data_IF_565618197833
#
_entry.id   IF_565618197833
#
_cell.length_a   1.000
_cell.length_b   1.000
_cell.length_c   1.000
_cell.angle_alpha   90.00
_cell.angle_beta   90.00
_cell.angle_gamma   90.00
#
_symmetry.space_group_name_H-M   'P 1'
#
loop_
_entity.id
_entity.type
_entity.pdbx_description
1 polymer ?
#
# COMPACT_ATOMS: atom_id res chain seq x y z
N UNK A 1 10.47 2.15 -33.07
CA UNK A 1 10.37 1.40 -32.06
C UNK A 1 9.79 1.62 -30.57
N UNK A 2 9.92 2.80 -30.46
CA UNK A 2 9.29 3.43 -28.73
C UNK A 2 7.84 2.60 -28.65
N UNK A 3 6.87 3.10 -29.59
CA UNK A 3 5.18 2.58 -29.63
C UNK A 3 5.50 0.82 -29.36
N UNK A 4 6.20 -0.38 -29.99
CA UNK A 4 6.50 -1.42 -29.60
C UNK A 4 6.74 -1.87 -27.98
N UNK A 5 7.94 -0.89 -28.11
CA UNK A 5 8.11 -1.42 -26.56
C UNK A 5 6.58 -0.59 -25.27
N UNK A 6 5.90 0.32 -25.93
CA UNK A 6 4.73 0.75 -25.08
C UNK A 6 3.39 -0.24 -24.79
N UNK A 7 3.22 -1.26 -26.46
CA UNK A 7 2.42 -2.25 -26.40
C UNK A 7 2.89 -2.97 -25.92
N UNK A 8 4.43 -3.39 -25.04
CA UNK A 8 4.46 -4.67 -24.34
C UNK A 8 4.20 -4.51 -22.73
N UNK A 9 4.15 -3.46 -22.40
CA UNK A 9 4.18 -2.44 -21.15
C UNK A 9 2.17 -2.81 -21.52
N UNK A 10 1.40 -2.29 -21.50
CA UNK A 10 -0.37 -2.08 -21.91
C UNK A 10 -0.29 -3.88 -21.47
N UNK A 11 0.51 -5.24 -21.88
CA UNK A 11 -0.38 -6.09 -21.90
C UNK A 11 0.22 -6.94 -20.62
N UNK A 12 1.32 -6.72 -20.06
CA UNK A 12 1.78 -6.51 -18.53
C UNK A 12 1.22 -5.77 -17.24
N UNK A 13 0.44 -4.69 -17.86
CA UNK A 13 -0.61 -4.06 -16.38
C UNK A 13 -1.70 -5.14 -16.77
N UNK A 14 -2.43 -5.52 -15.57
CA UNK A 14 -3.51 -5.91 -15.35
C UNK A 14 -4.93 -4.67 -16.23
N UNK A 15 -5.40 -4.87 -17.43
CA UNK A 15 -6.30 -3.94 -17.84
C UNK A 15 -7.36 -4.25 -17.01
N UNK A 16 -7.86 -3.24 -16.20
CA UNK A 16 -9.24 -3.40 -15.44
C UNK A 16 -10.41 -4.25 -16.06
N UNK A 17 -10.48 -5.56 -16.09
CA UNK A 17 -11.55 -6.20 -16.75
C UNK A 17 -12.91 -5.55 -16.29
N UNK A 18 -13.59 -4.35 -16.80
CA UNK A 18 -14.78 -3.56 -16.62
C UNK A 18 -15.78 -4.21 -16.12
N UNK A 19 -15.76 -5.79 -15.26
CA UNK A 19 -16.88 -6.53 -14.78
C UNK A 19 -16.95 -5.77 -13.31
N UNK A 20 -17.87 -4.86 -12.94
CA UNK A 20 -17.98 -3.91 -11.88
C UNK A 20 -17.82 -4.59 -10.50
N UNK A 21 -17.53 -5.96 -10.78
CA UNK A 21 -17.83 -6.68 -9.90
C UNK A 21 -19.15 -8.16 -9.92
N UNK A 22 -19.68 -9.60 -9.94
CA UNK A 22 -20.64 -9.95 -10.17
C UNK A 22 -21.93 -9.45 -9.74
N UNK A 23 -21.91 -9.11 -8.98
CA UNK A 23 -22.80 -8.01 -7.48
C UNK A 23 -23.70 -7.07 -8.31
N UNK A 24 -22.46 -6.18 -9.64
CA UNK A 24 -22.54 -5.18 -9.61
C UNK A 24 -23.35 -5.23 -11.39
N UNK A 25 -22.65 -6.06 -11.77
CA UNK A 25 -23.19 -6.67 -13.24
C UNK A 25 -24.67 -7.37 -13.38
N UNK A 26 -24.61 -8.07 -12.15
CA UNK A 26 -26.01 -8.77 -12.12
C UNK A 26 -27.10 -7.80 -11.68
N UNK A 27 -27.16 -6.91 -11.19
CA UNK A 27 -27.83 -5.26 -10.50
C UNK A 27 -27.91 -4.55 -12.04
N UNK A 28 -26.92 -4.82 -13.15
CA UNK A 28 -26.64 -3.56 -14.36
C UNK A 28 -27.69 -4.47 -15.66
N UNK A 29 -27.60 -5.42 -15.37
CA UNK A 29 -27.82 -6.10 -16.86
C UNK A 29 -29.74 -6.36 -17.39
N UNK A 30 -30.30 -5.46 -16.33
CA UNK A 30 -31.61 -5.40 -17.49
C UNK A 30 -31.50 -3.71 -18.08
N UNK A 31 -30.51 -3.38 -17.81
CA UNK A 31 -30.47 -2.03 -18.16
C UNK A 31 -30.03 -1.22 -19.75
N UNK A 32 -30.30 -0.21 -20.25
CA UNK A 32 -29.85 -0.19 -21.37
C UNK A 32 -28.83 0.27 -21.70
N UNK A 33 -27.36 -0.19 -22.46
CA UNK A 33 -26.07 0.00 -22.75
C UNK A 33 -25.72 1.32 -22.34
N UNK A 34 -26.86 2.37 -23.27
CA UNK A 34 -26.47 4.04 -22.87
C UNK A 34 -26.42 4.92 -22.30
N UNK A 35 -27.53 4.25 -20.82
CA UNK A 35 -26.63 4.64 -19.95
C UNK A 35 -26.13 4.04 -18.65
N UNK A 36 -25.88 2.50 -18.88
CA UNK A 36 -25.20 1.92 -17.75
C UNK A 36 -23.95 2.63 -17.82
N UNK A 37 -22.86 3.21 -18.01
CA UNK A 37 -22.13 4.08 -17.98
C UNK A 37 -21.91 5.21 -17.43
N UNK A 38 -23.23 6.07 -17.36
CA UNK A 38 -23.90 7.05 -16.37
C UNK A 38 -24.17 6.59 -15.26
N UNK A 39 -25.10 5.78 -15.11
CA UNK A 39 -25.48 4.87 -13.79
C UNK A 39 -23.89 4.57 -13.21
N UNK A 40 -23.51 3.66 -14.17
CA UNK A 40 -22.15 2.79 -13.10
C UNK A 40 -21.59 4.33 -12.71
N UNK A 41 -20.90 5.36 -13.15
CA UNK A 41 -20.35 6.52 -12.46
C UNK A 41 -21.03 7.13 -11.38
N UNK A 42 -22.43 6.94 -11.47
CA UNK A 42 -23.53 7.89 -10.40
C UNK A 42 -23.18 6.84 -9.29
N UNK A 43 -23.63 5.52 -9.65
CA UNK A 43 -23.47 4.87 -8.03
C UNK A 43 -22.20 4.49 -7.49
N UNK A 44 -20.95 4.99 -8.24
CA UNK A 44 -19.27 4.91 -8.11
C UNK A 44 -19.59 6.08 -7.00
N UNK A 45 -19.63 7.08 -7.61
CA UNK A 45 -19.78 8.44 -6.73
C UNK A 45 -20.60 8.21 -5.20
N UNK A 46 -21.92 7.98 -5.31
CA UNK A 46 -22.48 7.74 -4.19
C UNK A 46 -21.58 6.82 -3.46
N UNK A 47 -21.14 5.66 -3.76
CA UNK A 47 -20.81 4.52 -2.61
C UNK A 47 -19.41 5.51 -1.99
N UNK A 48 -18.50 6.14 -3.03
CA UNK A 48 -17.29 7.07 -2.44
C UNK A 48 -17.88 7.83 -1.38
N UNK A 49 -18.68 8.61 -1.38
CA UNK A 49 -19.30 10.04 -0.81
C UNK A 49 -19.69 8.95 0.55
N UNK A 50 -20.43 8.10 0.37
CA UNK A 50 -20.98 7.44 1.91
C UNK A 50 -19.79 6.68 2.58
N UNK A 51 -19.44 5.83 1.70
CA UNK A 51 -17.90 5.14 2.37
C UNK A 51 -17.19 6.54 3.02
N UNK A 52 -17.14 7.12 2.51
CA UNK A 52 -16.53 8.29 2.92
C UNK A 52 -16.56 9.57 4.43
N UNK A 53 -17.53 9.55 3.99
CA UNK A 53 -19.17 10.38 4.92
C UNK A 53 -18.74 9.22 6.34
N UNK A 54 -19.30 7.88 6.14
CA UNK A 54 -19.26 7.08 7.17
C UNK A 54 -17.63 6.49 7.43
N UNK A 55 -16.07 6.74 7.58
CA UNK A 55 -15.72 6.69 8.04
C UNK A 55 -14.58 7.56 8.88
N UNK A 56 -15.04 9.00 8.48
CA UNK A 56 -15.20 10.17 9.23
C UNK A 56 -16.52 10.41 10.11
N UNK A 57 -17.36 9.71 10.41
CA UNK A 57 -18.04 10.17 11.45
C UNK A 57 -17.67 8.91 12.14
N UNK A 58 -16.94 7.91 12.27
CA UNK A 58 -16.48 7.32 12.99
C UNK A 58 -15.29 7.46 14.01
N UNK A 59 -14.52 8.63 13.60
CA UNK A 59 -13.53 10.07 14.21
C UNK A 59 -12.46 8.74 13.51
N UNK A 60 -10.67 9.80 14.28
CA UNK A 60 -9.61 9.75 13.47
C UNK A 60 -9.01 8.49 13.21
N UNK A 61 -9.67 7.10 14.49
CA UNK A 61 -8.86 5.91 14.44
C UNK A 61 -9.19 5.25 12.87
N UNK A 62 -10.65 5.68 12.31
CA UNK A 62 -10.94 4.92 11.22
C UNK A 62 -10.26 5.23 9.86
N UNK A 63 -10.04 6.81 9.96
CA UNK A 63 -9.20 7.51 8.80
C UNK A 63 -7.92 7.43 8.92
N UNK A 64 -7.31 7.12 9.99
CA UNK A 64 -6.06 6.18 9.98
C UNK A 64 -6.31 4.89 9.46
N UNK A 65 -7.10 4.37 9.49
CA UNK A 65 -7.11 2.87 8.93
C UNK A 65 -7.30 3.00 7.52
N UNK A 66 -8.17 3.71 6.99
CA UNK A 66 -8.00 4.23 5.86
C UNK A 66 -6.99 5.03 4.72
N UNK A 67 -6.16 5.60 5.63
CA UNK A 67 -5.22 5.90 4.78
C UNK A 67 -4.27 4.45 4.99
N UNK A 68 -4.00 3.68 5.83
CA UNK A 68 -3.04 2.31 5.44
C UNK A 68 -3.54 2.05 4.66
N UNK A 69 -5.21 1.40 4.65
CA UNK A 69 -5.78 0.90 3.05
C UNK A 69 -5.29 1.09 1.57
N UNK A 70 -5.57 2.73 1.79
CA UNK A 70 -4.92 3.57 0.69
C UNK A 70 -3.57 3.02 0.05
N UNK A 71 -2.78 3.19 1.28
CA UNK A 71 -1.27 3.24 1.69
C UNK A 71 -0.80 1.57 0.87
N UNK A 72 -1.87 0.72 1.30
CA UNK A 72 -1.12 -0.59 0.86
C UNK A 72 -1.57 -1.14 -0.62
N UNK A 73 -2.92 -0.57 -0.81
CA UNK A 73 -3.10 -0.61 -2.67
C UNK A 73 -2.19 0.09 -3.42
N UNK A 74 -1.82 1.29 -3.23
CA UNK A 74 -1.29 2.17 -4.02
C UNK A 74 0.47 1.45 -3.88
N UNK A 75 0.79 0.89 -3.01
CA UNK A 75 2.31 -0.07 -3.11
C UNK A 75 2.34 -1.21 -3.73
N UNK A 76 1.09 -1.77 -3.39
CA UNK A 76 1.19 -3.15 -4.57
C UNK A 76 0.87 -2.78 -5.90
N UNK A 77 0.20 -1.61 -6.47
CA UNK A 77 0.34 -1.09 -7.72
C UNK A 77 1.66 -0.69 -8.61
N UNK A 78 2.29 -0.13 -7.75
CA UNK A 78 3.96 0.85 -7.84
C UNK A 78 4.76 -0.61 -7.87
N UNK A 79 4.75 -1.67 -7.27
CA UNK A 79 5.51 -2.69 -6.97
C UNK A 79 5.35 -3.36 -8.39
N UNK A 80 3.27 -3.65 -8.67
CA UNK A 80 3.84 -4.40 -10.31
C UNK A 80 4.34 -3.69 -11.41
N UNK A 81 4.26 -2.32 -11.41
CA UNK A 81 4.51 -1.63 -12.36
C UNK A 81 6.17 -1.61 -11.86
N UNK A 82 6.64 -1.53 -10.95
CA UNK A 82 8.15 -1.65 -10.90
C UNK A 82 8.43 -2.99 -11.46
N UNK A 83 7.99 -4.38 -11.07
CA UNK A 83 8.70 -5.62 -11.17
C UNK A 83 8.28 -5.31 -13.50
N UNK A 84 7.16 -4.93 -13.65
CA UNK A 84 7.14 -4.92 -15.09
C UNK A 84 8.14 -4.18 -16.05
N UNK A 85 8.56 -3.19 -15.33
CA UNK A 85 9.58 -2.14 -15.88
C UNK A 85 10.70 -2.92 -15.72
N UNK A 86 11.78 -3.80 -14.78
CA UNK A 86 12.41 -4.10 -14.60
C UNK A 86 12.55 -5.86 -15.33
N UNK A 87 11.56 -6.22 -15.62
CA UNK A 87 11.05 -7.38 -16.42
C UNK A 87 11.53 -8.25 -15.83
N UNK A 88 11.16 -8.37 -14.12
CA UNK A 88 11.79 -9.47 -12.96
C UNK A 88 10.20 -10.59 -12.69
N UNK A 89 9.53 -10.65 -13.54
CA UNK A 89 8.32 -11.44 -13.33
C UNK A 89 7.98 -12.78 -12.61
N UNK A 90 9.12 -13.09 -12.37
CA UNK A 90 9.51 -15.00 -12.57
C UNK A 90 9.85 -14.89 -10.45
N UNK A 91 10.07 -13.75 -10.29
CA UNK A 91 10.77 -14.29 -9.05
C UNK A 91 9.49 -13.65 -7.79
N UNK A 92 8.67 -14.57 -7.00
CA UNK A 92 8.12 -14.17 -5.53
C UNK A 92 8.82 -13.45 -4.43
N UNK A 93 9.57 -14.13 -4.57
CA UNK A 93 10.22 -13.92 -3.32
C UNK A 93 10.70 -12.31 -3.15
N UNK A 94 10.75 -11.20 -4.63
CA UNK A 94 11.16 -10.05 -4.41
C UNK A 94 9.89 -9.43 -4.59
N UNK A 95 8.54 -9.74 -4.53
CA UNK A 95 7.25 -9.14 -4.15
C UNK A 95 7.62 -9.64 -2.32
N UNK A 96 7.76 -10.46 -2.05
CA UNK A 96 7.60 -10.78 -0.40
C UNK A 96 8.69 -9.92 0.41
N UNK A 97 9.54 -9.48 -0.22
CA UNK A 97 10.52 -8.65 -0.16
C UNK A 97 10.56 -7.23 0.52
N UNK A 98 9.44 -6.90 -0.66
CA UNK A 98 9.07 -5.15 -0.86
C UNK A 98 8.06 -5.23 0.17
N UNK A 99 6.79 -5.91 0.50
CA UNK A 99 5.94 -6.44 1.47
C UNK A 99 7.35 -5.85 2.87
N UNK A 100 7.96 -6.91 3.35
CA UNK A 100 8.65 -6.65 3.86
C UNK A 100 9.21 -5.82 4.73
N UNK A 101 9.74 -4.87 3.70
CA UNK A 101 9.97 -3.87 3.79
C UNK A 101 8.89 -2.14 4.42
N UNK A 102 7.87 -2.75 3.66
CA UNK A 102 6.55 -1.62 4.11
C UNK A 102 6.37 -1.78 5.10
N UNK A 103 5.73 -3.01 5.53
CA UNK A 103 5.55 -3.22 7.06
C UNK A 103 6.57 -2.82 8.51
N UNK A 104 8.07 -3.44 7.62
CA UNK A 104 8.94 -2.43 8.70
C UNK A 104 8.88 -1.27 8.76
N UNK A 105 9.10 -0.65 7.51
CA UNK A 105 9.00 1.08 7.64
C UNK A 105 7.77 1.44 8.51
N UNK A 106 6.92 1.31 7.75
CA UNK A 106 5.77 1.43 9.03
C UNK A 106 5.76 1.11 10.19
N UNK A 107 6.14 -0.03 11.08
CA UNK A 107 6.35 -0.01 12.12
C UNK A 107 7.67 1.10 12.47
N UNK A 108 8.43 1.46 11.74
CA UNK A 108 9.73 2.51 12.39
C UNK A 108 9.25 3.68 12.59
N UNK A 109 8.43 4.14 11.64
CA UNK A 109 7.60 5.39 11.43
C UNK A 109 6.19 5.75 12.48
N UNK A 110 5.79 4.39 12.28
CA UNK A 110 4.28 4.46 13.31
C UNK A 110 4.61 4.52 14.49
N UNK A 111 5.82 3.78 14.90
CA UNK A 111 5.65 3.19 16.24
C UNK A 111 5.68 4.37 17.18
N UNK A 112 6.34 5.00 17.44
CA UNK A 112 6.64 6.09 18.45
C UNK A 112 5.18 7.42 17.95
N UNK A 113 4.73 7.37 17.10
CA UNK A 113 3.58 7.96 16.82
C UNK A 113 2.02 7.42 17.24
N UNK A 114 2.01 5.81 17.00
CA UNK A 114 0.98 5.31 17.60
C UNK A 114 1.35 4.72 19.43
N UNK A 115 2.47 4.59 19.46
CA UNK A 115 2.77 4.60 20.56
C UNK A 115 2.27 5.16 21.81
N UNK A 116 1.95 6.82 21.33
CA UNK A 116 1.60 7.97 22.41
C UNK A 116 -0.19 7.64 22.25
N UNK A 117 -0.73 7.62 20.77
CA UNK A 117 -2.14 7.72 20.97
C UNK A 117 -2.76 6.23 21.54
N UNK A 118 -2.40 5.25 21.30
CA UNK A 118 -2.55 3.98 21.67
C UNK A 118 -1.99 3.16 22.67
N UNK A 119 -1.27 4.10 23.61
CA UNK A 119 -0.47 3.76 25.09
C UNK A 119 -1.79 3.43 25.97
N UNK A 120 -3.34 3.94 25.76
CA UNK A 120 -4.35 3.65 26.50
C UNK A 120 -5.06 2.79 26.32
N UNK A 121 -4.94 1.89 25.27
CA UNK A 121 -5.36 0.77 24.73
C UNK A 121 -4.64 -0.54 24.76
N UNK A 122 -3.20 -0.35 24.73
CA UNK A 122 -2.28 -1.51 24.58
C UNK A 122 -1.81 -1.55 26.28
N UNK A 123 -2.04 -1.04 27.19
CA UNK A 123 -1.64 -0.82 28.60
C UNK A 123 -2.38 -2.05 29.36
N UNK A 124 -2.69 -2.89 28.24
CA UNK A 124 -3.64 -4.11 29.11
C UNK A 124 -3.34 -5.57 28.18
N UNK A 125 -2.04 -5.60 27.62
CA UNK A 125 -1.14 -6.74 27.07
C UNK A 125 0.10 -6.72 27.43
N UNK A 126 0.67 -7.22 28.22
CA UNK A 126 2.15 -7.28 28.79
C UNK A 126 3.20 -7.35 27.59
N UNK A 127 2.71 -8.49 26.28
CA UNK A 127 3.27 -8.27 25.16
C UNK A 127 3.70 -7.52 24.36
N UNK A 128 2.52 -6.45 24.13
CA UNK A 128 2.87 -5.95 23.07
C UNK A 128 3.68 -4.44 23.72
N UNK A 129 3.95 -4.58 25.81
CA UNK A 129 4.26 -3.27 26.34
C UNK A 129 6.25 -3.74 26.14
N UNK A 130 6.38 -5.15 25.41
CA UNK A 130 8.16 -5.41 25.51
C UNK A 130 8.46 -4.83 24.01
N UNK A 131 7.05 -5.19 23.38
CA UNK A 131 7.73 -4.69 21.75
C UNK A 131 7.84 -2.76 21.64
N UNK A 132 7.13 -2.21 22.32
CA UNK A 132 6.98 -0.75 22.18
C UNK A 132 8.09 -0.68 23.15
N UNK A 133 8.40 -1.09 24.03
CA UNK A 133 9.83 -0.69 24.88
C UNK A 133 11.45 -0.60 24.11
N UNK A 134 11.12 -1.82 23.53
CA UNK A 134 12.67 -2.04 22.45
C UNK A 134 12.80 -1.24 21.03
N UNK A 135 11.23 -0.86 20.90
CA UNK A 135 10.97 -0.47 19.38
C UNK A 135 12.19 -0.01 18.61
N UNK A 136 12.87 1.00 19.01
CA UNK A 136 14.00 1.40 17.98
C UNK A 136 15.08 0.25 17.86
N UNK A 137 15.33 -0.79 18.68
CA UNK A 137 16.22 -2.11 18.76
C UNK A 137 15.49 -2.87 17.71
N UNK A 138 14.38 -3.07 17.88
CA UNK A 138 13.33 -4.39 16.84
C UNK A 138 13.25 -3.61 15.89
N UNK A 139 13.30 -2.00 15.56
CA UNK A 139 13.00 -1.28 14.19
C UNK A 139 14.23 -1.96 13.31
N UNK A 140 15.26 -1.72 13.80
CA UNK A 140 16.66 -1.70 13.73
C UNK A 140 17.40 -3.29 13.33
N UNK A 141 17.04 -4.11 14.06
CA UNK A 141 16.65 -5.51 14.14
C UNK A 141 16.09 -6.26 12.71
N UNK A 142 14.74 -5.30 12.67
CA UNK A 142 13.77 -5.71 11.69
C UNK A 142 14.54 -5.46 9.92
N UNK A 143 15.02 -4.19 10.02
CA UNK A 143 15.57 -3.88 8.64
C UNK A 143 17.14 -4.52 8.67
N UNK A 144 17.79 -4.79 9.99
CA UNK A 144 18.97 -5.95 9.56
C UNK A 144 19.36 -7.37 8.55
N UNK A 145 17.67 -7.91 9.08
CA UNK A 145 17.14 -9.62 8.80
C UNK A 145 16.65 -8.68 7.30
N UNK A 146 15.78 -7.42 6.88
CA UNK A 146 15.33 -7.55 5.45
C UNK A 146 16.82 -7.28 4.52
N UNK A 147 17.58 -6.57 4.99
CA UNK A 147 18.83 -6.29 4.46
C UNK A 147 19.70 -7.71 4.13
N UNK A 148 19.82 -8.41 5.04
CA UNK A 148 20.70 -9.60 4.66
C UNK A 148 19.69 -10.83 3.63
N UNK A 149 18.08 -10.69 3.94
CA UNK A 149 17.38 -11.15 2.96
C UNK A 149 17.10 -10.78 1.84
N UNK A 150 17.55 -9.75 1.58
CA UNK A 150 17.68 -9.13 0.05
C UNK A 150 19.42 -9.40 -0.74
N UNK A 151 20.47 -9.38 0.15
CA UNK A 151 21.34 -9.95 -0.02
C UNK A 151 21.54 -11.58 -0.42
N UNK A 152 20.91 -11.97 0.41
CA UNK A 152 20.57 -13.83 0.15
C UNK A 152 19.73 -14.07 -1.07
N UNK A 153 18.58 -13.68 -1.33
CA UNK A 153 17.96 -13.52 -2.58
C UNK A 153 19.09 -13.04 -4.01
N UNK A 154 19.63 -12.54 -3.56
CA UNK A 154 20.63 -11.98 -5.40
C UNK A 154 21.15 -13.13 -5.86
N UNK A 155 20.64 -13.25 -7.08
CA UNK A 155 21.15 -13.96 -8.68
C UNK A 155 21.39 -14.19 -9.28
N UNK A 156 22.70 -14.60 -9.60
CA UNK A 156 23.90 -14.88 -10.65
C UNK A 156 22.91 -14.87 -11.93
N UNK A 157 23.60 -13.11 -12.20
CA UNK A 157 23.35 -12.58 -13.93
C UNK A 157 21.88 -11.50 -13.77
N UNK A 158 21.90 -11.34 -13.02
CA UNK A 158 20.60 -10.41 -12.73
C UNK A 158 20.72 -9.10 -11.46
N UNK A 159 22.10 -9.28 -11.26
CA UNK A 159 22.59 -8.18 -9.97
C UNK A 159 22.16 -7.02 -10.25
N UNK A 160 22.69 -6.09 -10.84
CA UNK A 160 22.40 -4.75 -11.74
C UNK A 160 20.56 -4.46 -11.78
N UNK A 161 19.97 -5.32 -12.08
CA UNK A 161 18.41 -5.23 -12.49
C UNK A 161 18.02 -5.48 -11.18
N UNK A 162 18.16 -6.33 -10.07
CA UNK A 162 17.97 -6.34 -8.69
C UNK A 162 18.35 -5.33 -8.00
N UNK A 163 19.55 -4.70 -7.56
CA UNK A 163 19.82 -3.41 -7.01
C UNK A 163 19.23 -2.53 -7.56
N UNK A 164 19.06 -1.65 -8.60
CA UNK A 164 18.17 -1.09 -9.27
C UNK A 164 16.91 -0.85 -8.73
N UNK A 165 16.29 -2.56 -8.89
CA UNK A 165 14.69 -2.36 -8.31
C UNK A 165 14.33 -2.21 -7.15
N UNK A 166 15.15 -2.38 -6.42
CA UNK A 166 15.60 -2.64 -4.72
C UNK A 166 15.41 -1.24 -4.45
N UNK A 167 16.65 -0.28 -5.31
CA UNK A 167 16.75 0.91 -4.87
C UNK A 167 15.53 1.79 -4.90
N UNK A 168 14.74 1.76 -6.28
CA UNK A 168 13.77 2.15 -6.79
C UNK A 168 12.31 1.95 -5.57
N UNK A 169 12.66 0.75 -5.26
CA UNK A 169 11.14 0.81 -4.41
C UNK A 169 11.43 1.06 -2.92
N UNK A 170 12.53 1.02 -2.70
CA UNK A 170 13.10 1.52 -1.27
C UNK A 170 12.99 2.80 -1.16
N UNK A 171 13.22 3.76 -2.24
CA UNK A 171 12.26 5.55 -2.75
C UNK A 171 11.22 5.84 -2.18
N UNK A 172 10.55 5.06 -3.57
CA UNK A 172 9.16 4.91 -3.65
C UNK A 172 8.26 4.58 -2.22
N UNK A 173 9.36 3.26 -1.28
CA UNK A 173 8.04 3.44 -0.23
C UNK A 173 8.34 4.36 0.55
N UNK A 174 9.48 4.60 1.21
CA UNK A 174 10.32 6.24 1.76
C UNK A 174 9.02 7.12 1.72
N UNK A 175 9.04 7.33 0.69
CA UNK A 175 8.48 8.58 -0.07
C UNK A 175 6.60 8.20 0.36
N UNK A 176 5.92 7.06 -0.11
CA UNK A 176 4.58 6.92 0.46
C UNK A 176 4.41 6.79 1.73
N UNK A 177 5.46 6.09 2.62
CA UNK A 177 5.45 5.95 3.94
C UNK A 177 5.35 7.37 4.92
N UNK A 178 6.15 8.15 4.17
CA UNK A 178 6.47 9.79 5.06
C UNK A 178 5.31 10.43 4.39
N UNK A 179 4.50 10.69 3.16
CA UNK A 179 3.32 10.93 3.20
C UNK A 179 2.07 10.65 3.89
N UNK A 180 1.65 9.62 4.23
CA UNK A 180 1.21 8.95 4.86
C UNK A 180 1.02 9.16 6.00
N UNK A 181 2.02 9.22 6.63
CA UNK A 181 2.47 9.93 7.93
C UNK A 181 1.93 11.04 8.40
N UNK A 182 2.74 12.10 7.48
CA UNK A 182 2.17 13.52 7.92
C UNK A 182 1.00 13.62 7.52
N UNK A 183 0.17 12.98 6.43
CA UNK A 183 -1.87 12.74 7.06
C UNK A 183 -2.19 12.61 7.90
N UNK A 184 -1.26 11.81 8.40
CA UNK A 184 -2.02 10.90 9.84
C UNK A 184 -1.39 11.78 11.42
N UNK A 185 -0.74 12.37 11.19
CA UNK A 185 -0.33 13.44 12.38
C UNK A 185 -1.46 14.83 12.00
N UNK A 186 -1.52 15.81 10.58
CA UNK A 186 -2.07 15.99 10.33
C UNK A 186 -3.94 16.18 11.13
N UNK A 187 -4.57 14.42 10.50
CA UNK A 187 -5.84 14.34 11.25
C UNK A 187 -5.84 14.22 12.81
N UNK A 188 -4.59 13.77 13.15
CA UNK A 188 -4.76 13.86 14.91
C UNK A 188 -4.55 15.19 15.59
N UNK A 189 -4.05 16.19 14.55
CA UNK A 189 -3.61 17.73 15.12
C UNK A 189 -4.93 18.55 14.73
N UNK A 190 -5.84 18.02 13.97
CA UNK A 190 -7.54 19.10 13.85
C UNK A 190 -7.58 18.30 12.23
N UNK A 191 -9.58 17.42 12.62
CA UNK A 191 -9.56 17.10 11.32
C UNK A 191 -10.25 18.09 10.49
N UNK A 192 -10.40 19.28 10.99
CA UNK A 192 -10.96 20.52 10.85
C UNK A 192 -10.54 21.75 11.26
N UNK A 193 -9.64 22.48 10.34
CA UNK A 193 -9.34 23.66 11.22
C UNK A 193 -10.53 25.00 11.62
#
# INVERSE_FOLDING_TARGET
MLIHRISGLTKIIPQDTGSMGELVDSVLAPLPARWRNWVVRGVFTIIMVSMFSFIVSRGPTWLMALVFAIQFKCFHEIISIGLAVYRMYDFPWFRLLSWYFLVTSNYFIFGESLIDYWAILLRKDNFLHFLINYHRLISFGLYCVGFVWFVLSLKKGYYMRQFSLFAWTHITLLLIVCQSFFIIQNIFQGTIW
#
